data_IF_749308388973
#
_entry.id   IF_749308388973
#
_cell.length_a   1.000
_cell.length_b   1.000
_cell.length_c   1.000
_cell.angle_alpha   90.00
_cell.angle_beta   90.00
_cell.angle_gamma   90.00
#
_symmetry.space_group_name_H-M   'P 1'
#
loop_
_entity.id
_entity.type
_entity.pdbx_description
1 polymer ?
#
# COMPACT_ATOMS: atom_id res chain seq x y z
N UNK A 1 68.82 1.66 7.89
CA UNK A 1 68.42 1.97 9.02
C UNK A 1 66.96 2.24 9.06
N UNK A 2 66.17 0.90 9.89
CA UNK A 2 65.68 1.43 10.89
C UNK A 2 64.19 2.54 10.32
N UNK A 3 62.67 2.21 10.56
CA UNK A 3 62.12 1.49 11.16
C UNK A 3 60.20 2.15 11.08
N UNK A 4 59.86 0.97 11.09
CA UNK A 4 58.67 0.71 11.98
C UNK A 4 57.40 1.56 11.86
N UNK A 5 56.74 0.97 11.52
CA UNK A 5 55.77 0.32 11.98
C UNK A 5 54.36 0.85 12.31
N UNK A 6 53.17 0.31 12.26
CA UNK A 6 52.15 -0.01 13.19
C UNK A 6 51.61 1.31 13.13
N UNK A 7 49.78 0.67 13.20
CA UNK A 7 49.19 -0.19 13.95
C UNK A 7 47.98 0.05 13.07
N UNK A 8 47.81 -1.39 13.04
CA UNK A 8 46.52 -2.44 12.09
C UNK A 8 45.77 -1.71 13.99
N UNK A 9 44.78 -1.78 14.02
CA UNK A 9 43.36 -2.01 14.46
C UNK A 9 41.93 -1.42 13.99
N UNK A 10 41.22 -2.00 13.58
CA UNK A 10 40.25 -2.71 14.52
C UNK A 10 38.85 -1.85 14.83
N UNK A 11 38.66 -0.76 13.61
CA UNK A 11 37.17 -0.17 13.60
C UNK A 11 36.25 -1.83 13.58
N UNK A 12 35.95 -1.53 15.32
CA UNK A 12 35.07 -2.84 15.56
C UNK A 12 33.73 -2.30 15.26
N UNK A 13 33.39 -3.49 14.31
CA UNK A 13 31.70 -3.98 13.71
C UNK A 13 30.63 -4.01 15.07
N UNK A 14 30.27 -2.56 15.38
CA UNK A 14 28.92 -2.75 15.94
C UNK A 14 28.10 -2.44 15.03
N UNK A 15 27.86 -3.41 14.29
CA UNK A 15 26.59 -3.74 13.53
C UNK A 15 25.23 -3.76 14.19
N UNK A 16 24.70 -2.53 14.65
CA UNK A 16 23.72 -2.42 14.96
C UNK A 16 22.35 -3.23 14.60
N UNK A 17 21.58 -3.32 15.49
CA UNK A 17 20.86 -4.29 14.86
C UNK A 17 19.19 -3.53 15.14
N UNK A 18 19.68 -2.43 14.43
CA UNK A 18 18.51 -1.21 14.07
C UNK A 18 18.30 -1.67 12.75
N UNK A 19 19.46 -1.95 12.06
CA UNK A 19 19.74 -1.81 10.07
C UNK A 19 17.59 -2.70 9.99
N UNK A 20 17.51 -3.56 10.45
CA UNK A 20 17.04 -4.81 9.79
C UNK A 20 15.45 -3.90 10.11
N UNK A 21 14.72 -3.23 10.88
CA UNK A 21 13.47 -2.12 11.15
C UNK A 21 13.42 -1.16 10.07
N UNK A 22 14.57 -0.29 9.72
CA UNK A 22 14.73 0.25 9.09
C UNK A 22 14.25 -0.07 7.49
N UNK A 23 14.88 -1.22 7.36
CA UNK A 23 14.62 -1.53 5.98
C UNK A 23 13.37 -2.19 5.68
N UNK A 24 12.40 -3.12 6.62
CA UNK A 24 11.58 -3.64 6.20
C UNK A 24 10.47 -2.36 6.50
N UNK A 25 10.60 -1.08 6.93
CA UNK A 25 9.78 -0.03 6.70
C UNK A 25 10.00 0.44 5.28
N UNK A 26 11.39 1.19 4.67
CA UNK A 26 11.81 1.41 4.00
C UNK A 26 11.17 1.04 2.83
N UNK A 27 11.36 -0.62 2.44
CA UNK A 27 10.46 -1.45 1.61
C UNK A 27 9.01 -1.62 1.41
N UNK A 28 8.59 -1.17 2.47
CA UNK A 28 7.24 -1.00 2.49
C UNK A 28 6.96 0.47 1.87
N UNK A 29 7.58 1.77 2.13
CA UNK A 29 7.05 2.82 1.42
C UNK A 29 7.40 2.51 -0.25
N UNK A 30 8.40 1.86 -0.51
CA UNK A 30 9.01 1.91 -1.93
C UNK A 30 7.53 1.10 -2.49
N UNK A 31 6.73 -0.39 -1.27
CA UNK A 31 6.15 -1.35 -2.79
C UNK A 31 4.66 -0.33 -2.79
N UNK A 32 4.37 0.03 -1.29
CA UNK A 32 2.87 0.88 -1.48
C UNK A 32 2.75 2.44 -1.57
N UNK A 33 3.81 3.31 -2.00
CA UNK A 33 4.28 4.44 -1.94
C UNK A 33 3.73 5.54 -2.94
N UNK A 34 3.71 4.60 -3.97
CA UNK A 34 2.99 5.07 -5.50
C UNK A 34 1.87 4.16 -6.02
N UNK A 35 1.52 2.91 -5.35
CA UNK A 35 0.95 1.57 -6.34
C UNK A 35 -0.62 1.86 -5.78
N UNK A 36 -1.41 3.14 -5.88
CA UNK A 36 -2.59 2.96 -6.09
C UNK A 36 -3.50 2.26 -7.01
N UNK A 37 -4.13 2.00 -6.73
CA UNK A 37 -5.38 0.65 -7.81
C UNK A 37 -6.41 1.50 -8.21
N UNK A 38 -6.39 2.08 -9.03
CA UNK A 38 -7.44 2.70 -9.89
C UNK A 38 -8.40 2.19 -10.80
N UNK A 39 -9.66 2.10 -10.19
CA UNK A 39 -11.26 1.93 -11.55
C UNK A 39 -11.91 2.41 -12.12
N UNK A 40 -12.39 2.01 -12.83
CA UNK A 40 -13.18 2.69 -13.80
C UNK A 40 -14.47 3.41 -13.37
N UNK A 41 -15.27 4.66 -13.82
CA UNK A 41 -16.20 4.84 -13.11
C UNK A 41 -17.51 4.32 -12.94
N UNK A 42 -17.99 3.46 -11.45
CA UNK A 42 -18.99 3.67 -10.96
C UNK A 42 -18.52 1.29 -11.14
N UNK A 43 -17.62 1.14 -11.07
CA UNK A 43 -17.25 -0.04 -11.00
C UNK A 43 -16.13 -0.37 -10.05
N UNK A 44 -16.13 -1.43 -9.85
CA UNK A 44 -15.02 -2.26 -8.99
C UNK A 44 -14.14 -3.63 -9.30
N UNK A 45 -14.17 -3.55 -10.69
CA UNK A 45 -13.47 -4.38 -11.05
C UNK A 45 -12.19 -4.23 -11.29
N UNK A 46 -10.89 -5.10 -11.12
CA UNK A 46 -9.32 -5.07 -11.68
C UNK A 46 -9.05 -5.51 -12.88
N UNK A 47 -8.50 -4.13 -13.11
CA UNK A 47 -7.89 -4.41 -14.45
C UNK A 47 -6.59 -5.02 -14.60
N UNK A 48 -5.58 -5.52 -15.24
CA UNK A 48 -4.34 -6.06 -15.60
C UNK A 48 -3.18 -5.18 -14.71
N UNK A 49 -3.53 -4.52 -14.99
CA UNK A 49 -2.35 -2.98 -14.17
C UNK A 49 -2.52 -3.05 -12.86
N UNK A 50 -3.54 -2.81 -12.16
CA UNK A 50 -3.87 -3.14 -10.66
C UNK A 50 -3.83 -4.36 -10.33
N UNK A 51 -3.91 -5.49 -11.04
CA UNK A 51 -3.47 -6.65 -10.55
C UNK A 51 -1.88 -6.83 -10.66
N UNK A 52 -1.36 -6.64 -11.40
CA UNK A 52 0.21 -6.61 -11.15
C UNK A 52 0.37 -5.91 -10.06
N UNK A 53 0.09 -4.58 -10.02
CA UNK A 53 0.45 -3.56 -8.62
C UNK A 53 -0.05 -4.62 -7.39
N UNK A 54 -1.14 -5.23 -7.45
CA UNK A 54 -1.21 -6.01 -6.26
C UNK A 54 -0.83 -7.58 -5.88
N UNK A 55 -0.62 -8.33 -7.11
CA UNK A 55 0.95 -9.20 -6.98
C UNK A 55 1.88 -9.00 -6.11
N UNK A 56 2.51 -7.49 -6.43
CA UNK A 56 3.64 -7.34 -5.45
C UNK A 56 3.48 -6.55 -4.08
N UNK A 57 2.02 -6.47 -3.80
CA UNK A 57 1.51 -6.13 -2.50
C UNK A 57 1.40 -7.46 -1.90
N UNK A 58 0.89 -8.63 -2.64
CA UNK A 58 0.68 -9.56 -2.00
C UNK A 58 1.91 -10.56 -1.62
N UNK A 59 2.62 -10.35 -2.52
CA UNK A 59 4.11 -10.94 -2.14
C UNK A 59 4.70 -10.29 -1.24
N UNK A 60 4.57 -9.12 -0.91
CA UNK A 60 5.32 -8.51 0.62
C UNK A 60 4.34 -8.73 1.61
N UNK A 61 2.96 -8.54 1.44
CA UNK A 61 2.55 -9.21 2.59
C UNK A 61 2.64 -10.83 3.16
N UNK A 62 2.82 -11.74 2.72
CA UNK A 62 3.31 -12.80 2.34
C UNK A 62 4.48 -13.28 3.26
N UNK A 63 5.27 -12.49 2.98
CA UNK A 63 6.69 -12.22 3.56
C UNK A 63 6.74 -11.38 4.78
N UNK A 64 5.76 -10.38 5.21
CA UNK A 64 5.70 -9.98 6.14
C UNK A 64 4.32 -10.68 7.17
N UNK A 65 4.05 -11.76 7.67
CA UNK A 65 2.79 -12.04 8.41
C UNK A 65 2.35 -11.43 9.40
N UNK A 66 3.39 -10.50 10.19
CA UNK A 66 2.69 -9.91 11.83
C UNK A 66 2.73 -8.40 11.12
N UNK A 67 2.53 -8.00 10.02
CA UNK A 67 1.94 -6.40 9.43
C UNK A 67 0.42 -6.64 9.00
N UNK A 68 -0.25 -6.27 9.81
CA UNK A 68 -1.47 -5.42 9.26
C UNK A 68 -1.90 -4.45 8.26
N UNK A 69 -2.80 -4.16 7.52
CA UNK A 69 -2.83 -3.72 6.64
C UNK A 69 -4.86 -3.00 6.71
N UNK A 70 -4.72 -1.71 5.93
CA UNK A 70 -6.21 -1.36 5.71
C UNK A 70 -6.18 -1.03 4.04
N UNK A 71 -6.97 -1.64 3.90
CA UNK A 71 -7.66 -0.87 2.43
C UNK A 71 -8.58 0.02 2.64
N UNK A 72 -8.35 1.09 2.00
CA UNK A 72 -9.18 2.55 1.64
C UNK A 72 -9.74 2.31 0.48
N UNK A 73 -11.40 2.03 0.18
CA UNK A 73 -11.82 2.43 -1.03
C UNK A 73 -12.68 3.59 -1.31
N UNK A 74 -12.33 4.42 -2.11
CA UNK A 74 -12.40 6.05 -2.68
C UNK A 74 -13.76 6.03 -3.77
N UNK A 75 -14.57 6.69 -3.94
CA UNK A 75 -15.52 7.27 -5.49
C UNK A 75 -15.35 8.49 -5.67
N UNK A 76 -15.44 8.64 -7.06
CA UNK A 76 -15.42 10.77 -7.37
C UNK A 76 -16.65 11.13 -6.63
N UNK A 77 -16.77 12.45 -6.77
CA UNK A 77 -17.79 13.04 -6.22
C UNK A 77 -19.24 13.40 -6.33
N UNK A 78 -19.08 12.50 -7.80
CA UNK A 78 -20.46 12.52 -8.58
C UNK A 78 -21.21 10.88 -7.85
N UNK A 79 -22.63 11.51 -7.67
CA UNK A 79 -23.64 10.56 -6.75
C UNK A 79 -24.46 11.22 -6.00
N UNK A 80 -24.44 10.08 -4.59
CA UNK A 80 -24.98 10.35 -3.55
C UNK A 80 -23.85 9.95 -2.55
N UNK A 81 -23.64 10.66 -1.62
CA UNK A 81 -23.30 10.03 -0.53
C UNK A 81 -23.01 8.63 -0.41
N UNK A 82 -24.36 7.93 0.35
CA UNK A 82 -24.29 6.35 0.44
C UNK A 82 -23.87 5.73 -0.94
N UNK A 83 -24.39 5.80 -1.87
CA UNK A 83 -23.61 5.45 -3.54
C UNK A 83 -22.35 4.91 -3.31
N UNK A 84 -21.60 6.71 -3.15
CA UNK A 84 -19.85 6.49 -3.04
C UNK A 84 -19.46 5.59 -1.76
N UNK A 85 -20.27 6.01 -0.59
CA UNK A 85 -19.71 4.99 0.47
C UNK A 85 -19.78 3.38 0.00
N UNK A 86 -21.22 2.78 -0.85
CA UNK A 86 -20.90 1.71 -0.86
C UNK A 86 -20.29 1.05 -2.09
N UNK A 87 -19.92 1.95 -2.91
CA UNK A 87 -18.83 2.00 -4.07
C UNK A 87 -17.47 1.66 -3.57
N UNK A 88 -17.26 2.85 -2.51
CA UNK A 88 -16.02 2.68 -2.70
C UNK A 88 -15.69 1.28 -1.35
N UNK A 89 -16.81 1.00 -0.77
CA UNK A 89 -16.30 -0.45 -0.51
C UNK A 89 -16.00 -1.41 -0.70
N UNK A 90 -17.04 -1.61 -2.08
CA UNK A 90 -16.84 -2.72 -3.05
C UNK A 90 -15.68 -2.74 -3.89
N UNK A 91 -14.79 -1.31 -3.64
CA UNK A 91 -13.44 -1.02 -4.34
C UNK A 91 -12.42 -1.69 -3.27
N UNK A 92 -12.73 -1.78 -2.04
CA UNK A 92 -11.53 -2.67 -1.02
C UNK A 92 -11.64 -3.76 -1.22
N UNK A 93 -13.29 -4.40 -0.49
CA UNK A 93 -13.27 -5.49 -0.64
C UNK A 93 -13.00 -6.30 -1.95
N UNK A 94 -12.96 -5.37 -3.26
CA UNK A 94 -12.10 -6.62 -4.52
C UNK A 94 -10.87 -6.44 -4.17
N UNK A 95 -10.10 -5.59 -4.09
CA UNK A 95 -8.49 -5.72 -3.70
C UNK A 95 -8.63 -6.46 -2.31
N UNK A 96 -8.75 -6.71 -1.29
CA UNK A 96 -8.61 -7.48 -0.71
C UNK A 96 -9.14 -9.05 -0.64
N UNK A 97 -10.01 -9.26 -1.72
CA UNK A 97 -10.52 -10.33 -2.36
C UNK A 97 -9.11 -11.58 -3.36
N UNK A 98 -8.49 -10.19 -4.33
CA UNK A 98 -7.16 -10.66 -5.07
C UNK A 98 -6.43 -11.03 -3.85
N UNK A 99 -5.83 -10.21 -3.32
CA UNK A 99 -5.04 -10.50 -1.76
C UNK A 99 -4.94 -11.84 -1.41
N UNK A 100 -6.37 -12.00 -0.86
CA UNK A 100 -6.44 -12.94 -0.06
C UNK A 100 -6.63 -14.40 -1.30
N UNK A 101 -6.80 -14.52 -2.40
CA UNK A 101 -6.91 -15.18 -3.44
C UNK A 101 -4.96 -15.83 -3.99
N UNK A 102 -4.66 -14.53 -3.86
CA UNK A 102 -3.45 -14.34 -4.13
C UNK A 102 -2.30 -15.05 -2.48
N UNK A 103 -3.14 -15.55 -1.69
CA UNK A 103 -2.31 -16.14 -0.34
C UNK A 103 -2.20 -15.90 0.48
N UNK A 104 -2.21 -14.29 0.86
CA UNK A 104 -2.43 -13.50 2.11
C UNK A 104 -3.23 -13.89 3.08
N UNK A 105 -2.88 -14.03 4.37
CA UNK A 105 -4.10 -14.02 5.27
C UNK A 105 -4.96 -13.28 5.35
N UNK A 106 -6.28 -13.50 5.05
CA UNK A 106 -7.58 -12.39 5.40
C UNK A 106 -7.17 -11.75 7.00
N UNK A 107 -6.45 -12.27 7.70
CA UNK A 107 -6.55 -11.75 9.25
C UNK A 107 -5.85 -10.37 9.04
N UNK A 108 -4.71 -10.12 8.08
CA UNK A 108 -3.76 -9.05 7.76
C UNK A 108 -4.30 -8.43 7.34
N UNK A 109 -5.96 -8.26 6.95
CA UNK A 109 -6.53 -7.18 5.86
C UNK A 109 -7.59 -6.35 6.52
N UNK A 110 -7.91 -5.76 6.76
CA UNK A 110 -9.12 -4.63 6.79
C UNK A 110 -9.19 -4.03 6.06
N UNK A 111 -10.61 -3.67 5.97
CA UNK A 111 -11.52 -3.12 4.43
C UNK A 111 -12.39 -2.05 5.18
N UNK A 112 -11.74 -0.51 4.73
CA UNK A 112 -13.08 0.44 4.82
C UNK A 112 -13.09 1.44 3.47
N UNK A 113 -14.50 2.17 3.44
CA UNK A 113 -15.10 3.12 2.66
C UNK A 113 -14.18 4.93 3.41
N UNK A 114 -14.26 5.75 2.26
CA UNK A 114 -13.99 7.27 2.39
C UNK A 114 -15.02 7.55 1.20
N UNK A 115 -16.09 6.93 0.06
CA UNK A 115 -16.54 7.24 -0.42
C UNK A 115 -15.88 8.56 -1.55
N UNK A 116 -16.73 9.28 -1.24
CA UNK A 116 -16.25 11.06 -2.05
C UNK A 116 -16.03 11.64 -0.59
N UNK A 117 -15.85 11.01 0.50
CA UNK A 117 -15.77 12.78 1.53
C UNK A 117 -13.70 12.95 1.37
N UNK A 118 -13.12 12.01 0.99
CA UNK A 118 -11.30 12.35 0.49
C UNK A 118 -11.22 12.51 -0.81
N UNK A 119 -11.30 13.96 -1.83
CA UNK A 119 -10.79 13.68 -2.77
C UNK A 119 -9.00 13.81 -2.66
N UNK A 120 -8.89 12.95 -4.03
CA UNK A 120 -7.10 12.88 -3.82
C UNK A 120 -7.08 14.22 -4.95
N UNK A 121 -7.89 14.80 -5.35
CA UNK A 121 -7.74 16.16 -5.73
C UNK A 121 -8.89 17.24 -5.76
N UNK A 122 -8.31 18.36 -5.85
CA UNK A 122 -10.03 19.70 -5.66
C UNK A 122 -10.19 20.15 -7.18
N UNK A 123 -9.84 19.15 -8.27
CA UNK A 123 -9.96 19.18 -9.54
C UNK A 123 -11.23 18.58 -9.90
N UNK A 124 -12.70 19.50 -10.05
CA UNK A 124 -13.88 18.96 -10.63
C UNK A 124 -13.42 18.75 -12.35
N UNK A 125 -12.81 17.84 -12.71
CA UNK A 125 -12.61 17.72 -13.85
C UNK A 125 -12.69 15.66 -14.18
N UNK A 126 -12.94 15.03 -15.58
CA UNK A 126 -12.41 13.77 -15.62
C UNK A 126 -11.27 13.02 -15.23
N UNK A 127 -10.18 14.02 -15.45
CA UNK A 127 -8.75 13.75 -14.70
C UNK A 127 -9.01 13.45 -13.40
N UNK A 128 -9.36 15.05 -12.73
CA UNK A 128 -9.86 14.46 -11.15
C UNK A 128 -10.73 13.44 -10.41
N UNK A 129 -11.38 13.44 -11.18
CA UNK A 129 -12.54 12.14 -11.29
C UNK A 129 -11.72 10.90 -11.76
N UNK A 130 -10.76 10.56 -12.47
CA UNK A 130 -10.29 9.29 -12.02
C UNK A 130 -9.24 8.96 -11.19
N UNK A 131 -8.32 9.95 -10.58
CA UNK A 131 -7.63 10.12 -9.66
C UNK A 131 -8.42 9.71 -8.14
N UNK A 132 -9.50 10.42 -7.95
CA UNK A 132 -10.53 9.91 -6.54
C UNK A 132 -11.30 8.27 -7.13
N UNK A 133 -10.93 7.90 -7.90
CA UNK A 133 -11.61 6.45 -8.35
C UNK A 133 -10.38 5.36 -8.02
N UNK A 134 -9.86 5.31 -6.55
CA UNK A 134 -8.89 4.34 -6.06
C UNK A 134 -9.54 3.79 -5.10
N UNK A 135 -8.24 2.47 -4.68
CA UNK A 135 -8.40 1.92 -3.26
C UNK A 135 -6.85 2.27 -2.96
N UNK A 136 -6.20 2.83 -1.59
CA UNK A 136 -4.99 2.58 -1.09
C UNK A 136 -4.93 1.59 0.12
N UNK A 137 -3.92 0.82 -0.17
CA UNK A 137 -3.32 -0.42 1.20
C UNK A 137 -2.40 0.80 2.00
N UNK A 138 -2.65 0.54 3.31
CA UNK A 138 -1.84 1.72 4.67
C UNK A 138 -1.85 0.46 5.38
N UNK A 139 -0.18 0.35 5.76
CA UNK A 139 0.05 -0.22 7.07
C UNK A 139 -0.94 0.46 8.12
N UNK A 140 -0.34 -0.54 9.20
CA UNK A 140 -1.39 -0.18 10.37
C UNK A 140 -0.24 -0.35 11.31
N UNK A 141 -0.19 0.64 11.35
CA UNK A 141 1.35 1.05 12.52
C UNK A 141 0.82 1.12 14.21
N UNK A 142 1.44 -0.06 14.77
CA UNK A 142 1.25 0.12 16.42
C UNK A 142 1.98 1.04 16.76
#
# INVERSE_FOLDING_TARGET
MNKKMLGALGALMMMSACAHHATTCENFKQVFKQEQVLFSSNRAELDAESKAVLDHQADWLKKNPHRKVVIQGYADPRGTEAHNMNLGMKRADAVKAYLVKSGVNPDQIAVTSKGATELATTQNTAQGWTADRRALTLIVTE
#
